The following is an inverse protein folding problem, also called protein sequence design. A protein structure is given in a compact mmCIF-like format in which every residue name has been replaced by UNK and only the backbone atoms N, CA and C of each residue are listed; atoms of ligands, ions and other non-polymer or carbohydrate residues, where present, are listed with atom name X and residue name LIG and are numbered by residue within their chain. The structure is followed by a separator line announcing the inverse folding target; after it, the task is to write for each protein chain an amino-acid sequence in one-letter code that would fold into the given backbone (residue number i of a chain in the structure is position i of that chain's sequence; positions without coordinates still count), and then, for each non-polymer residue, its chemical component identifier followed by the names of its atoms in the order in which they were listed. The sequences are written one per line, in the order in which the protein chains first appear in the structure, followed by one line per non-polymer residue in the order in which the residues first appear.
data_IF_415356040741
#
_entry.id   IF_415356040741
#
_cell.length_a   1.000
_cell.length_b   1.000
_cell.length_c   1.000
_cell.angle_alpha   90.00
_cell.angle_beta   90.00
_cell.angle_gamma   90.00
#
_symmetry.space_group_name_H-M   'P 1'
#
loop_
_entity.id
_entity.type
_entity.pdbx_description
1 polymer ?
#
# COMPACT_ATOMS: atom_id res chain seq x y z
N UNK A 1 19.79 -16.08 -17.86
CA UNK A 1 18.83 -15.75 -17.11
C UNK A 1 19.36 -16.88 -15.59
N UNK A 2 19.99 -15.82 -14.48
CA UNK A 2 20.23 -16.67 -13.36
C UNK A 2 19.12 -17.01 -12.34
N UNK A 3 18.92 -18.43 -12.58
CA UNK A 3 17.87 -19.18 -11.88
C UNK A 3 17.84 -19.18 -10.50
N UNK A 4 17.20 -18.66 -9.25
CA UNK A 4 17.30 -18.87 -8.03
C UNK A 4 16.39 -20.02 -7.46
N UNK A 5 17.26 -21.18 -7.30
CA UNK A 5 16.34 -22.22 -6.49
C UNK A 5 16.60 -22.00 -5.39
N UNK A 6 15.14 -22.14 -4.28
CA UNK A 6 14.88 -22.03 -3.06
C UNK A 6 14.09 -23.63 -2.91
N UNK A 7 14.53 -24.36 -1.58
CA UNK A 7 13.94 -25.44 -1.17
C UNK A 7 13.56 -25.23 0.09
N UNK A 8 12.73 -25.82 0.80
CA UNK A 8 11.96 -25.34 2.22
C UNK A 8 11.36 -27.02 2.72
N UNK A 9 11.63 -27.36 3.94
CA UNK A 9 11.14 -28.80 4.17
C UNK A 9 9.93 -28.06 5.37
N UNK A 10 8.69 -28.52 4.75
CA UNK A 10 7.18 -28.31 6.03
C UNK A 10 6.50 -29.37 6.46
N UNK A 11 7.50 -29.28 7.80
CA UNK A 11 6.87 -30.11 8.63
C UNK A 11 5.33 -30.14 9.20
N UNK A 12 4.82 -30.94 9.63
CA UNK A 12 3.37 -30.92 9.95
C UNK A 12 1.81 -29.99 9.61
N UNK A 13 1.10 -28.94 10.35
CA UNK A 13 0.01 -28.21 9.82
C UNK A 13 0.33 -27.55 8.42
N UNK A 14 1.83 -27.36 8.46
CA UNK A 14 2.16 -27.53 6.81
C UNK A 14 1.95 -26.07 6.29
N UNK A 15 2.00 -25.29 6.55
CA UNK A 15 2.24 -23.93 6.07
C UNK A 15 3.28 -22.66 6.01
N UNK A 16 3.68 -22.42 4.29
CA UNK A 16 4.81 -22.01 4.29
C UNK A 16 4.51 -20.82 3.58
N UNK A 17 5.33 -19.24 3.63
CA UNK A 17 4.97 -18.04 2.80
C UNK A 17 6.04 -17.45 2.50
N UNK A 18 6.18 -17.15 1.24
CA UNK A 18 7.52 -16.21 0.83
C UNK A 18 6.94 -15.31 0.23
N UNK A 19 7.68 -14.01 0.77
CA UNK A 19 7.50 -12.61 0.46
C UNK A 19 8.51 -11.95 -0.50
N UNK A 20 8.55 -11.18 -0.75
CA UNK A 20 9.80 -10.30 -1.48
C UNK A 20 10.17 -10.54 -3.35
N UNK A 21 9.28 -10.87 -4.04
CA UNK A 21 8.63 -10.83 -5.20
C UNK A 21 8.31 -10.45 -5.33
N UNK A 22 8.54 -9.64 -7.19
CA UNK A 22 7.73 -8.69 -7.85
C UNK A 22 7.09 -9.42 -9.43
N UNK A 23 6.04 -8.94 -9.53
CA UNK A 23 5.74 -9.05 -11.11
C UNK A 23 6.53 -8.54 -11.86
N UNK A 24 6.16 -8.89 -13.32
CA UNK A 24 6.76 -8.07 -14.15
C UNK A 24 6.65 -6.53 -14.70
N UNK A 25 5.75 -5.85 -13.14
CA UNK A 25 5.44 -4.61 -13.68
C UNK A 25 5.91 -4.02 -12.56
N UNK A 26 6.03 -4.83 -11.60
CA UNK A 26 6.95 -4.05 -10.23
C UNK A 26 6.03 -4.35 -8.96
N UNK A 27 4.82 -4.86 -8.80
CA UNK A 27 3.79 -4.76 -7.65
C UNK A 27 4.22 -6.49 -7.02
N UNK A 28 4.27 -6.19 -5.80
CA UNK A 28 5.05 -7.07 -4.76
C UNK A 28 3.84 -8.52 -4.86
N UNK A 29 4.04 -9.29 -4.76
CA UNK A 29 3.57 -10.88 -4.88
C UNK A 29 3.79 -11.61 -3.54
N UNK A 30 3.12 -12.18 -2.86
CA UNK A 30 3.15 -13.41 -1.91
C UNK A 30 2.55 -15.15 -2.29
N UNK A 31 3.47 -15.81 -2.13
CA UNK A 31 3.45 -17.19 -2.43
C UNK A 31 2.94 -17.52 -1.26
N UNK A 32 2.00 -18.22 -1.02
CA UNK A 32 1.52 -19.36 -0.05
C UNK A 32 1.62 -20.84 -0.27
N UNK A 33 1.95 -21.80 0.40
CA UNK A 33 2.06 -22.98 0.20
C UNK A 33 1.66 -23.63 1.64
N UNK A 34 0.12 -24.77 1.68
CA UNK A 34 -0.50 -25.30 2.51
C UNK A 34 -0.51 -26.73 2.27
N UNK A 35 -0.18 -27.31 3.64
CA UNK A 35 -0.70 -28.71 3.34
C UNK A 35 -1.58 -29.09 4.27
N UNK A 36 -2.78 -29.27 3.62
CA UNK A 36 -3.52 -30.53 4.50
C UNK A 36 -3.67 -31.31 4.38
N UNK A 37 -4.80 -32.49 5.27
CA UNK A 37 -4.46 -33.40 5.08
C UNK A 37 -4.72 -34.47 4.14
N UNK A 38 -5.39 -33.95 3.12
CA UNK A 38 -5.92 -34.33 1.65
C UNK A 38 -5.86 -33.98 0.46
N UNK A 39 -5.47 -32.52 0.97
CA UNK A 39 -4.50 -31.44 -0.76
C UNK A 39 -3.09 -31.13 -0.07
N UNK A 40 -2.56 -30.32 -1.36
CA UNK A 40 -1.43 -29.26 -1.23
C UNK A 40 -1.92 -28.14 -2.43
N UNK A 41 -1.94 -27.06 -1.08
CA UNK A 41 -2.12 -25.78 -2.05
C UNK A 41 -1.37 -24.76 -2.25
N UNK A 42 -1.04 -24.33 -3.45
CA UNK A 42 0.25 -23.44 -3.79
C UNK A 42 -0.77 -22.14 -4.13
N UNK A 43 -0.97 -20.87 -3.88
CA UNK A 43 -1.58 -19.91 -4.06
C UNK A 43 -0.52 -18.88 -4.22
N UNK A 44 -0.43 -18.61 -5.18
CA UNK A 44 0.14 -17.02 -5.91
C UNK A 44 -0.87 -15.55 -5.40
N UNK A 45 -0.50 -14.83 -4.19
CA UNK A 45 -1.59 -13.90 -4.40
C UNK A 45 -0.64 -12.07 -4.26
N UNK A 46 -1.59 -11.54 -5.19
CA UNK A 46 -1.37 -10.10 -5.72
C UNK A 46 -1.48 -9.76 -4.62
N UNK A 47 -0.58 -8.97 -3.36
CA UNK A 47 -0.62 -8.30 -2.31
C UNK A 47 -1.82 -7.06 -3.15
N UNK A 48 -2.59 -7.00 -2.42
CA UNK A 48 -3.50 -5.45 -2.84
C UNK A 48 -2.49 -4.31 -2.59
N UNK A 49 -2.27 -3.36 -3.22
CA UNK A 49 -2.27 -2.24 -3.46
C UNK A 49 -3.00 -1.88 -2.41
N UNK A 50 -2.16 -2.09 -0.79
CA UNK A 50 -2.42 -1.41 0.30
C UNK A 50 -2.22 -0.70 -0.08
N UNK A 51 -3.29 0.71 0.13
CA UNK A 51 -3.28 2.05 -0.91
C UNK A 51 -1.56 2.73 -0.26
N UNK A 52 -1.53 3.18 -1.85
CA UNK A 52 -0.78 4.41 -1.72
C UNK A 52 -2.20 5.61 -1.08
N UNK A 53 -2.37 5.65 -0.02
CA UNK A 53 -2.99 6.73 0.91
C UNK A 53 -2.32 7.58 1.62
N UNK A 54 -1.18 7.21 1.75
CA UNK A 54 0.50 7.95 2.55
C UNK A 54 1.05 8.28 1.47
N UNK A 55 0.94 8.96 0.09
CA UNK A 55 1.14 9.54 -0.79
C UNK A 55 0.18 10.90 -1.05
N UNK A 56 0.23 12.13 -0.35
CA UNK A 56 -0.97 12.86 -0.84
C UNK A 56 -0.74 13.58 -1.99
N UNK A 57 -1.67 13.06 -3.08
CA UNK A 57 -1.23 13.03 -4.58
C UNK A 57 -1.36 14.19 -4.31
N UNK A 58 -0.02 15.27 -4.93
CA UNK A 58 0.40 16.50 -4.90
C UNK A 58 -0.48 16.74 -6.06
N UNK A 59 -1.66 17.37 -5.87
CA UNK A 59 -2.82 17.88 -7.02
C UNK A 59 -2.75 19.23 -7.71
N UNK A 60 -1.38 18.66 -7.59
CA UNK A 60 -0.92 20.00 -8.77
C UNK A 60 -1.21 21.72 -8.39
N UNK A 61 -1.60 21.69 -6.82
CA UNK A 61 -2.71 22.92 -6.42
C UNK A 61 -1.01 23.62 -5.81
N UNK A 62 -0.37 24.70 -6.23
CA UNK A 62 0.51 25.12 -4.86
C UNK A 62 0.07 25.78 -3.42
N UNK A 63 0.61 25.29 -2.97
CA UNK A 63 0.30 25.92 -1.43
C UNK A 63 0.00 27.85 -1.20
N UNK A 64 0.20 28.53 -2.55
CA UNK A 64 -0.65 30.24 -2.70
C UNK A 64 -1.60 29.96 -3.43
N UNK A 65 -2.16 28.64 -4.07
CA UNK A 65 -3.51 28.88 -4.22
C UNK A 65 -4.34 28.31 -3.61
N UNK A 66 -4.06 27.65 -2.56
CA UNK A 66 -4.44 27.04 -1.23
C UNK A 66 -5.23 28.19 -0.43
N UNK A 67 -3.72 29.00 -0.07
CA UNK A 67 -3.95 30.16 0.66
C UNK A 67 -4.80 31.03 -0.02
N UNK A 68 -4.95 31.83 -0.97
CA UNK A 68 -5.98 32.69 -1.73
C UNK A 68 -7.05 31.84 -1.64
N UNK A 69 -7.56 30.56 -1.53
CA UNK A 69 -8.55 29.93 -2.08
C UNK A 69 -9.37 30.08 -0.45
N UNK A 70 -8.97 29.61 0.34
CA UNK A 70 -9.07 29.68 2.04
C UNK A 70 -9.05 31.05 2.61
N UNK A 71 -8.09 31.97 2.60
CA UNK A 71 -8.36 33.34 2.93
C UNK A 71 -9.62 33.90 2.69
N UNK A 72 -10.51 33.68 1.99
CA UNK A 72 -12.14 34.30 1.15
C UNK A 72 -12.79 33.41 2.18
N UNK A 73 -12.73 32.87 2.91
CA UNK A 73 -13.49 32.15 4.17
C UNK A 73 -13.14 32.45 5.49
N UNK A 74 -13.87 32.68 6.36
CA UNK A 74 -13.53 33.29 7.60
C UNK A 74 -13.40 31.95 8.54
N UNK A 75 -13.43 30.81 7.90
CA UNK A 75 -12.88 29.54 9.18
C UNK A 75 -12.51 28.53 8.03
N UNK A 76 -11.56 27.87 8.26
CA UNK A 76 -10.78 26.74 7.23
C UNK A 76 -11.77 25.79 7.04
N UNK A 77 -12.59 25.39 8.01
CA UNK A 77 -13.60 24.20 8.06
C UNK A 77 -14.25 24.38 7.21
N UNK A 78 -14.92 25.77 6.62
CA UNK A 78 -15.64 26.16 4.99
C UNK A 78 -15.12 25.79 3.84
N UNK A 79 -13.58 26.12 4.20
CA UNK A 79 -12.88 26.09 3.00
C UNK A 79 -13.46 24.60 1.83
N UNK A 80 -13.20 24.88 0.71
CA UNK A 80 -13.37 23.31 0.09
C UNK A 80 -11.99 22.52 -0.09
N UNK A 81 -10.66 23.22 -0.13
CA UNK A 81 -9.57 22.91 0.40
C UNK A 81 -9.07 22.38 1.67
N UNK A 82 -10.67 22.60 2.58
CA UNK A 82 -10.09 21.97 4.20
C UNK A 82 -8.93 20.78 3.92
N UNK A 83 -8.93 19.78 3.42
CA UNK A 83 -8.68 18.52 3.97
C UNK A 83 -6.79 19.07 4.08
N UNK A 84 -6.48 20.08 2.52
CA UNK A 84 -5.18 20.54 2.53
C UNK A 84 -4.84 21.48 3.62
N UNK A 85 -5.92 22.36 4.49
CA UNK A 85 -5.41 23.05 5.14
C UNK A 85 -4.76 22.59 6.64
N UNK A 86 -5.61 21.07 6.79
CA UNK A 86 -5.21 20.89 8.37
C UNK A 86 -4.44 19.63 8.27
N UNK A 87 -3.03 19.46 7.42
CA UNK A 87 -1.90 18.21 7.17
C UNK A 87 -1.00 19.35 8.23
N UNK A 88 -1.32 20.47 7.77
CA UNK A 88 0.26 21.31 8.79
C UNK A 88 -0.23 21.74 10.27
N UNK A 89 -1.60 20.91 11.12
CA UNK A 89 -1.87 21.49 12.34
C UNK A 89 -1.99 20.10 13.14
N UNK A 90 -1.51 18.99 12.39
CA UNK A 90 -2.04 17.63 12.99
C UNK A 90 -1.02 16.92 14.00
N UNK A 91 0.22 18.11 14.21
CA UNK A 91 1.14 17.62 15.32
C UNK A 91 1.38 19.19 16.11
N UNK A 92 0.29 19.08 17.34
CA UNK A 92 0.93 19.89 18.51
C UNK A 92 0.09 19.07 19.86
#
# INVERSE_FOLDING_TARGET
MNKIITGTVISANGKFSFSGLYDAKGYPVSISLEKSDDDIILAVVKEPEEHKKDKPSDCGISEEEIDRTCQTHDNCDDCPLFEHCMEEYADE
#
